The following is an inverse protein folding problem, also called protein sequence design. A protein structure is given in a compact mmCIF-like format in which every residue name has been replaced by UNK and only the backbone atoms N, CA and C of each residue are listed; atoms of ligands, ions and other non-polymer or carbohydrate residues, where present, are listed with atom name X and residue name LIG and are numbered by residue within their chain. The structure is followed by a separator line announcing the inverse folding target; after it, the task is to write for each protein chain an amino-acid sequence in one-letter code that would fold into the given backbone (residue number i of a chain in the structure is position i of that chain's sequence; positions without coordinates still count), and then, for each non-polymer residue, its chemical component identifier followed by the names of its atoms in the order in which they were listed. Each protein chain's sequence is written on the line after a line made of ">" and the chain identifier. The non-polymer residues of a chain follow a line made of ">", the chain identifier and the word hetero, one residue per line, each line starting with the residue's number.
data_IF_284340156817
#
_entry.id   IF_284340156817
#
_cell.length_a   1.000
_cell.length_b   1.000
_cell.length_c   1.000
_cell.angle_alpha   90.00
_cell.angle_beta   90.00
_cell.angle_gamma   90.00
#
_symmetry.space_group_name_H-M   'P 1'
#
loop_
_entity.id
_entity.type
_entity.pdbx_description
1 polymer ?
#
# COMPACT_ATOMS: atom_id res chain seq x y z
N UNK A 1 11.03 22.53 -15.63
CA UNK A 1 10.50 23.58 -14.65
C UNK A 1 9.30 22.84 -14.69
N UNK A 2 8.66 22.67 -13.27
CA UNK A 2 7.23 22.22 -12.60
C UNK A 2 6.48 22.73 -12.61
N UNK A 3 5.38 23.42 -12.98
CA UNK A 3 4.67 24.28 -13.32
C UNK A 3 3.50 23.76 -11.58
N UNK A 4 3.18 23.95 -10.76
CA UNK A 4 2.26 23.51 -9.50
C UNK A 4 0.94 23.85 -10.42
N UNK A 5 0.73 24.60 -10.92
CA UNK A 5 -1.07 24.78 -11.56
C UNK A 5 -1.00 23.96 -13.18
N UNK A 6 -0.24 23.41 -13.48
CA UNK A 6 -0.05 22.17 -14.07
C UNK A 6 -0.75 20.93 -13.75
N UNK A 7 -0.84 20.20 -12.44
CA UNK A 7 -1.23 19.51 -11.52
C UNK A 7 -2.80 19.97 -10.30
N UNK A 8 -3.47 20.61 -10.87
CA UNK A 8 -4.75 21.15 -9.72
C UNK A 8 -5.20 20.01 -8.88
N UNK A 9 -5.01 18.92 -9.50
CA UNK A 9 -5.23 17.32 -9.18
C UNK A 9 -4.73 16.67 -7.47
N UNK A 10 -3.57 17.65 -7.63
CA UNK A 10 -2.90 17.23 -6.29
C UNK A 10 -3.18 17.80 -4.70
N UNK A 11 -4.00 19.04 -4.96
CA UNK A 11 -4.66 19.62 -3.96
C UNK A 11 -5.68 18.44 -3.24
N UNK A 12 -5.06 18.06 -2.15
CA UNK A 12 -5.84 17.00 -1.44
C UNK A 12 -7.46 18.33 -0.98
N UNK A 13 -8.52 18.32 -1.39
CA UNK A 13 -9.29 19.09 -0.47
C UNK A 13 -10.07 18.59 0.10
N UNK A 14 -10.04 17.23 0.07
CA UNK A 14 -10.51 16.58 1.19
C UNK A 14 -10.17 16.45 2.25
N UNK A 15 -8.59 16.28 2.11
CA UNK A 15 -8.11 16.39 3.78
C UNK A 15 -7.81 17.75 4.11
N UNK A 16 -7.91 19.02 3.42
CA UNK A 16 -7.85 20.35 4.18
C UNK A 16 -9.27 20.53 4.37
N UNK A 17 -10.12 19.73 3.97
CA UNK A 17 -11.70 19.97 4.53
C UNK A 17 -11.99 19.24 6.42
N UNK A 18 -11.13 18.12 5.86
CA UNK A 18 -11.13 16.99 7.35
C UNK A 18 -10.62 17.81 8.37
N UNK A 19 -9.15 18.18 7.79
CA UNK A 19 -8.48 19.14 9.11
C UNK A 19 -9.38 20.13 9.44
N UNK A 20 -9.81 20.89 8.33
CA UNK A 20 -10.88 22.40 8.72
C UNK A 20 -12.11 22.18 9.90
N UNK A 21 -12.32 20.70 9.50
CA UNK A 21 -13.74 20.56 10.19
C UNK A 21 -13.53 20.28 11.69
N UNK A 22 -12.36 19.07 12.28
CA UNK A 22 -11.66 18.99 13.19
C UNK A 22 -11.16 20.92 13.85
N UNK A 23 -10.81 21.56 13.52
CA UNK A 23 -9.79 22.83 13.92
C UNK A 23 -11.06 23.34 14.48
N UNK A 24 -12.25 23.37 13.83
CA UNK A 24 -14.19 24.15 13.94
C UNK A 24 -14.33 22.98 15.05
N UNK A 25 -14.74 21.70 14.96
CA UNK A 25 -14.85 21.21 16.14
C UNK A 25 -14.59 19.49 15.89
N UNK A 26 -13.57 19.52 17.13
CA UNK A 26 -12.91 17.97 17.49
C UNK A 26 -14.08 17.02 17.74
N UNK A 27 -14.36 16.35 17.23
CA UNK A 27 -16.05 15.13 18.00
C UNK A 27 -15.01 14.10 16.94
N UNK A 28 -15.96 12.60 17.37
CA UNK A 28 -15.48 11.62 17.30
C UNK A 28 -15.79 11.61 15.70
N UNK A 29 -16.63 12.26 15.15
CA UNK A 29 -17.35 11.73 13.61
C UNK A 29 -16.22 12.67 12.84
N UNK A 30 -15.77 14.11 13.11
CA UNK A 30 -14.51 14.67 12.87
C UNK A 30 -13.36 14.08 12.33
N UNK A 31 -13.23 13.41 13.10
CA UNK A 31 -11.82 12.81 13.49
C UNK A 31 -11.99 11.51 13.02
N UNK A 32 -12.95 10.80 12.82
CA UNK A 32 -13.22 9.54 11.49
C UNK A 32 -13.38 9.91 10.61
N UNK A 33 -13.93 10.88 10.24
CA UNK A 33 -13.95 11.93 8.87
C UNK A 33 -12.38 11.88 8.19
N UNK A 34 -11.54 12.39 9.14
CA UNK A 34 -10.24 12.20 9.03
C UNK A 34 -9.33 11.36 8.76
N UNK A 35 -9.12 10.59 9.93
CA UNK A 35 -8.72 8.70 9.56
C UNK A 35 -9.09 8.02 8.51
N UNK A 36 -10.36 8.61 7.83
CA UNK A 36 -11.02 7.70 6.62
C UNK A 36 -9.98 8.30 5.19
N UNK A 37 -9.93 9.85 5.28
CA UNK A 37 -9.32 10.42 4.29
C UNK A 37 -7.59 9.77 3.99
N UNK A 38 -7.55 9.91 5.84
CA UNK A 38 -5.85 9.72 5.68
C UNK A 38 -5.36 8.29 4.88
N UNK A 39 -6.45 7.45 5.14
CA UNK A 39 -6.34 5.93 4.44
C UNK A 39 -6.38 5.99 3.23
N UNK A 40 -7.05 6.73 2.39
CA UNK A 40 -6.77 7.02 0.88
C UNK A 40 -5.87 7.84 -0.01
N UNK A 41 -4.73 8.66 0.97
CA UNK A 41 -3.94 9.20 0.52
C UNK A 41 -2.84 8.43 -0.39
N UNK A 42 -2.43 9.40 -1.12
CA UNK A 42 -0.55 8.93 -1.38
C UNK A 42 0.14 9.83 -0.82
N UNK A 43 1.08 8.89 -0.07
CA UNK A 43 2.03 10.44 0.44
C UNK A 43 3.22 9.87 -0.30
N UNK A 44 3.33 11.88 -0.14
CA UNK A 44 5.56 11.54 -0.85
C UNK A 44 6.40 11.55 0.70
N UNK A 45 7.12 10.77 0.35
CA UNK A 45 8.27 10.61 1.71
C UNK A 45 9.66 10.94 1.00
N UNK A 46 10.59 11.46 1.74
CA UNK A 46 11.86 12.21 0.67
C UNK A 46 12.63 10.81 1.42
N UNK A 47 13.25 9.99 0.65
CA UNK A 47 13.93 9.30 0.91
C UNK A 47 15.77 9.21 0.40
N UNK A 48 16.69 8.65 0.78
CA UNK A 48 18.22 8.08 0.46
C UNK A 48 18.50 6.99 -0.23
N UNK A 49 19.39 6.91 -1.23
CA UNK A 49 19.93 5.71 -1.16
C UNK A 49 21.65 5.66 -0.78
N UNK A 50 21.16 4.56 0.15
CA UNK A 50 22.65 4.24 0.46
C UNK A 50 23.67 3.57 -1.04
N UNK A 51 25.06 3.90 -0.33
CA UNK A 51 25.83 2.98 -1.54
C UNK A 51 25.67 1.75 -1.25
N UNK A 52 25.45 0.85 -0.54
CA UNK A 52 24.76 -0.45 0.38
C UNK A 52 23.78 -0.93 -0.68
N UNK A 53 23.05 0.24 -1.09
CA UNK A 53 21.52 -0.17 -1.78
C UNK A 53 20.79 -0.31 -0.58
N UNK A 54 20.77 0.02 0.61
CA UNK A 54 19.26 0.10 1.32
C UNK A 54 19.22 1.52 1.24
N UNK A 55 17.71 1.89 1.18
CA UNK A 55 16.94 3.33 0.60
C UNK A 55 16.98 3.28 2.49
N UNK A 56 16.93 4.61 2.58
CA UNK A 56 16.49 5.71 4.18
C UNK A 56 15.65 6.53 3.65
N UNK A 57 14.58 6.75 4.70
CA UNK A 57 13.70 7.91 4.66
C UNK A 57 14.15 9.02 5.93
N UNK A 58 13.65 10.00 5.48
CA UNK A 58 13.87 11.08 6.16
C UNK A 58 13.12 11.38 7.25
N UNK A 59 13.33 11.83 8.56
CA UNK A 59 12.55 12.38 9.42
C UNK A 59 12.72 13.59 9.93
N UNK A 60 12.61 13.64 11.27
CA UNK A 60 13.01 14.81 11.78
C UNK A 60 12.48 14.36 13.45
N UNK A 61 13.24 15.10 14.16
CA UNK A 61 14.09 15.06 15.66
C UNK A 61 12.78 16.23 16.02
N UNK A 62 12.25 16.28 16.77
CA UNK A 62 11.47 16.96 18.08
C UNK A 62 12.77 17.45 19.12
N UNK A 63 11.85 18.48 19.82
CA UNK A 63 13.18 19.66 20.81
C UNK A 63 13.23 18.38 22.05
N UNK A 64 11.96 17.32 22.46
CA UNK A 64 12.21 16.47 23.35
C UNK A 64 13.06 15.12 22.60
N UNK A 65 13.65 14.79 21.72
CA UNK A 65 15.06 14.22 21.08
C UNK A 65 13.98 12.78 20.20
N UNK A 66 12.37 13.11 20.01
CA UNK A 66 11.78 12.14 19.50
C UNK A 66 11.93 12.23 18.06
N UNK A 67 11.91 10.83 17.44
CA UNK A 67 12.26 10.77 16.01
C UNK A 67 10.91 10.82 15.27
N UNK A 68 10.54 11.69 14.58
CA UNK A 68 9.18 11.45 13.89
C UNK A 68 9.57 11.27 12.15
N UNK A 69 8.97 10.45 11.47
CA UNK A 69 8.78 10.61 10.12
C UNK A 69 8.25 11.44 9.47
N UNK A 70 9.13 12.24 8.11
CA UNK A 70 8.77 13.26 7.84
C UNK A 70 7.41 12.66 6.00
N UNK A 71 6.23 13.23 6.11
CA UNK A 71 5.08 12.91 5.41
C UNK A 71 4.78 13.55 4.21
N UNK A 72 4.45 13.69 3.16
CA UNK A 72 3.41 14.88 2.30
C UNK A 72 2.39 14.14 2.03
N UNK A 73 1.15 15.09 2.08
CA UNK A 73 -0.19 14.40 0.96
C UNK A 73 0.08 14.64 -0.47
N UNK A 74 1.16 15.75 -0.50
CA UNK A 74 1.30 15.81 -2.32
C UNK A 74 2.40 16.33 -2.38
N UNK A 75 2.89 17.07 -3.83
CA UNK A 75 4.34 17.41 -4.34
C UNK A 75 4.62 18.82 -3.76
N UNK A 76 2.98 19.65 -3.29
CA UNK A 76 3.48 20.92 -3.51
C UNK A 76 3.54 21.09 -2.07
N UNK A 77 3.08 20.33 -1.39
CA UNK A 77 3.29 20.15 0.22
C UNK A 77 5.13 19.95 0.36
N UNK A 78 5.82 18.89 -0.17
CA UNK A 78 6.74 18.91 -0.19
C UNK A 78 7.74 19.78 -0.58
N UNK A 79 7.10 20.63 -1.54
CA UNK A 79 8.41 21.73 -1.90
C UNK A 79 7.65 23.15 -1.18
N UNK A 80 6.73 23.03 -0.21
CA UNK A 80 6.31 24.38 0.28
C UNK A 80 7.64 24.07 1.72
N UNK A 81 8.09 22.89 2.23
CA UNK A 81 9.17 22.62 3.07
C UNK A 81 10.19 22.66 2.66
N UNK A 82 10.62 22.00 1.34
CA UNK A 82 11.81 22.53 0.95
C UNK A 82 11.56 22.19 -1.09
N UNK A 83 12.15 23.37 -0.95
CA UNK A 83 12.38 24.01 -2.89
C UNK A 83 12.73 22.91 -3.72
N UNK A 84 14.55 22.60 -2.98
CA UNK A 84 15.20 22.29 -3.83
C UNK A 84 14.95 20.52 -3.98
N UNK A 85 14.41 19.99 -3.07
CA UNK A 85 13.92 18.26 -2.96
C UNK A 85 13.74 18.25 -4.50
N UNK A 86 14.82 17.09 -5.05
CA UNK A 86 14.57 16.53 -6.27
C UNK A 86 14.36 15.03 -6.53
N UNK A 87 14.29 14.74 -5.62
CA UNK A 87 14.00 13.33 -5.21
C UNK A 87 12.96 12.43 -4.33
N UNK A 88 12.14 12.20 -4.68
CA UNK A 88 10.97 11.72 -3.32
C UNK A 88 9.92 10.51 -4.02
N UNK A 89 9.78 9.20 -2.68
CA UNK A 89 8.97 8.51 -3.79
C UNK A 89 7.41 8.63 -2.99
N UNK A 90 6.37 7.71 -3.69
CA UNK A 90 4.96 8.27 -3.55
C UNK A 90 4.94 6.83 -3.45
N UNK A 91 3.77 6.25 -1.91
CA UNK A 91 3.22 5.44 -1.31
C UNK A 91 2.16 5.88 -1.51
N UNK A 92 0.73 4.51 -1.22
CA UNK A 92 -0.06 4.13 -0.60
C UNK A 92 -0.39 4.53 0.56
N UNK A 93 -1.16 4.85 0.95
CA UNK A 93 -1.44 5.04 2.91
C UNK A 93 -1.07 3.35 3.39
N UNK A 94 -1.76 2.21 2.52
CA UNK A 94 -0.98 0.66 3.26
C UNK A 94 0.25 0.83 3.24
N UNK A 95 0.67 0.88 2.69
CA UNK A 95 2.84 0.56 2.07
C UNK A 95 2.96 1.71 3.28
N UNK A 96 2.86 2.81 3.03
CA UNK A 96 3.12 3.61 4.01
C UNK A 96 3.11 3.59 5.20
N UNK A 97 1.96 3.24 5.74
CA UNK A 97 1.56 3.10 7.39
C UNK A 97 2.33 1.21 7.86
N UNK A 98 2.11 0.83 6.88
CA UNK A 98 3.09 -0.40 7.02
C UNK A 98 4.85 -0.25 7.39
N UNK A 99 5.33 0.49 7.15
CA UNK A 99 6.40 0.59 6.74
C UNK A 99 6.97 1.66 8.04
N UNK A 100 6.35 2.62 8.29
CA UNK A 100 5.93 3.65 9.11
C UNK A 100 6.35 2.95 10.65
N UNK A 101 4.95 1.73 10.59
CA UNK A 101 4.63 0.69 11.93
C UNK A 101 6.40 -0.29 12.34
N UNK A 102 6.86 -0.93 11.28
CA UNK A 102 7.97 -1.47 11.46
C UNK A 102 9.41 -0.31 11.41
N UNK A 103 9.15 1.12 11.79
CA UNK A 103 10.25 1.50 11.73
C UNK A 103 10.51 2.18 13.32
N UNK A 104 11.71 2.64 13.57
CA UNK A 104 11.79 3.60 15.06
C UNK A 104 11.14 4.52 15.32
N UNK A 105 10.32 5.43 14.09
CA UNK A 105 10.10 6.37 14.45
C UNK A 105 8.75 6.41 15.69
N UNK A 106 8.58 7.54 16.13
CA UNK A 106 7.50 7.67 17.13
C UNK A 106 6.62 8.33 16.75
N UNK A 107 6.19 8.82 15.94
CA UNK A 107 5.16 9.73 15.45
C UNK A 107 5.57 9.83 13.61
N UNK A 108 4.41 10.49 12.84
CA UNK A 108 4.65 10.79 11.58
C UNK A 108 4.13 12.32 11.46
N UNK A 109 5.06 13.19 10.96
CA UNK A 109 4.95 14.98 10.70
C UNK A 109 4.63 14.74 9.42
N UNK A 110 2.75 15.11 9.27
CA UNK A 110 2.31 15.17 7.71
C UNK A 110 2.52 16.72 7.32
N UNK A 111 2.84 16.79 6.22
CA UNK A 111 3.04 18.24 5.50
C UNK A 111 3.35 19.78 7.04
N UNK A 112 4.35 19.47 7.64
CA UNK A 112 4.95 20.32 8.75
C UNK A 112 5.24 21.62 8.38
N UNK A 113 5.45 22.22 6.70
CA UNK A 113 5.44 23.64 6.69
C UNK A 113 3.90 23.90 5.93
N UNK A 114 3.08 23.75 6.11
CA UNK A 114 1.89 23.30 5.62
C UNK A 114 0.29 23.85 6.53
N UNK A 115 -0.77 24.55 6.02
CA UNK A 115 -1.76 24.64 6.70
C UNK A 115 -2.37 23.16 7.40
N UNK A 116 -2.46 22.19 6.20
CA UNK A 116 -3.07 21.10 6.41
C UNK A 116 -1.82 20.05 7.24
N UNK A 117 -1.37 20.33 8.06
CA UNK A 117 -0.11 19.85 9.03
C UNK A 117 -0.84 18.87 10.09
N UNK A 118 -0.06 17.95 10.31
CA UNK A 118 -0.64 17.78 11.69
C UNK A 118 0.75 16.31 11.86
N UNK A 119 0.67 15.53 13.30
CA UNK A 119 0.74 14.95 14.12
C UNK A 119 -0.06 13.31 14.13
N UNK A 120 0.44 12.12 12.96
CA UNK A 120 0.06 10.84 13.47
C UNK A 120 0.74 10.13 14.94
N UNK A 121 0.56 9.97 15.52
CA UNK A 121 1.32 8.90 16.92
C UNK A 121 0.88 7.73 16.86
N UNK A 122 2.10 6.96 17.13
CA UNK A 122 2.76 5.87 17.12
C UNK A 122 1.29 4.75 17.25
N UNK A 123 0.36 4.57 17.70
CA UNK A 123 -0.42 3.53 17.93
C UNK A 123 -1.83 4.13 16.47
N UNK A 124 -2.01 5.31 16.06
CA UNK A 124 -2.57 5.67 15.16
C UNK A 124 -2.09 4.94 13.92
N UNK A 125 -0.85 5.12 13.48
CA UNK A 125 -0.19 4.49 12.42
C UNK A 125 0.16 2.91 12.51
N UNK A 126 0.15 2.55 13.67
CA UNK A 126 -0.21 1.23 13.78
C UNK A 126 -1.46 0.73 13.77
N UNK A 127 -2.38 1.33 13.64
CA UNK A 127 -3.94 0.71 13.72
C UNK A 127 -4.33 0.99 11.78
N UNK A 128 -3.77 2.01 10.90
CA UNK A 128 -3.99 2.17 9.72
C UNK A 128 -2.87 1.51 9.11
N UNK A 129 -1.82 0.82 9.21
CA UNK A 129 -1.07 -0.33 9.07
C UNK A 129 -1.81 -1.59 8.99
N UNK A 130 -2.49 -1.91 9.74
CA UNK A 130 -3.68 -2.80 10.20
C UNK A 130 -4.96 -2.77 8.76
N UNK A 131 -5.00 -1.46 8.26
CA UNK A 131 -6.56 -0.94 8.15
C UNK A 131 -7.51 -1.07 9.04
N UNK A 132 -7.11 -0.09 10.17
CA UNK A 132 -8.40 -0.15 11.18
C UNK A 132 -8.04 1.47 11.44
N UNK A 133 -9.74 1.53 11.76
CA UNK A 133 -9.73 3.45 11.96
C UNK A 133 -8.81 3.46 13.99
N UNK A 134 -8.68 4.10 14.13
CA UNK A 134 -8.38 4.24 15.28
C UNK A 134 -9.74 4.77 16.53
N UNK A 135 -9.80 4.01 17.67
CA UNK A 135 -11.06 4.13 18.46
C UNK A 135 -10.58 5.33 19.44
N UNK A 136 -9.30 5.97 20.21
CA UNK A 136 -9.09 6.35 20.95
C UNK A 136 -8.98 7.81 20.39
N UNK A 137 -9.20 8.62 20.69
CA UNK A 137 -8.72 9.99 20.25
C UNK A 137 -8.18 10.71 21.14
N UNK A 138 -7.07 11.02 21.07
CA UNK A 138 -5.91 11.74 21.75
C UNK A 138 -5.86 13.03 21.56
N UNK A 139 -5.36 13.66 22.71
CA UNK A 139 -5.35 15.47 22.86
C UNK A 139 -4.32 15.60 22.30
N UNK A 140 -4.49 16.28 20.86
CA UNK A 140 -3.53 16.98 20.11
C UNK A 140 -2.49 17.63 20.61
N UNK A 141 -1.28 17.54 20.42
CA UNK A 141 0.19 17.46 20.31
C UNK A 141 0.28 18.74 19.72
N UNK A 142 0.34 20.30 20.17
CA UNK A 142 1.38 21.18 19.13
C UNK A 142 3.00 20.63 19.18
N UNK A 143 3.39 20.58 17.29
CA UNK A 143 4.48 20.80 17.55
C UNK A 143 5.43 21.96 17.43
N UNK A 144 6.87 21.92 18.34
CA UNK A 144 7.92 22.80 18.35
C UNK A 144 8.96 22.54 17.52
N UNK A 145 9.90 23.31 16.74
CA UNK A 145 10.69 23.27 15.90
C UNK A 145 11.22 22.21 15.56
N UNK A 146 11.77 21.58 14.20
CA UNK A 146 12.18 20.09 14.24
C UNK A 146 13.83 20.42 13.38
N UNK A 147 14.59 19.18 13.89
CA UNK A 147 15.60 19.26 13.38
C UNK A 147 16.07 17.85 12.63
N UNK A 148 16.74 17.97 11.50
CA UNK A 148 16.72 16.60 10.42
C UNK A 148 17.15 15.41 10.96
N UNK A 149 16.68 14.41 10.66
CA UNK A 149 17.11 12.81 11.59
C UNK A 149 16.61 11.93 10.42
N UNK A 150 17.89 10.44 10.12
CA UNK A 150 18.21 9.65 8.97
C UNK A 150 17.56 8.46 9.95
N UNK A 151 16.44 7.42 9.21
CA UNK A 151 16.43 6.46 9.74
C UNK A 151 16.22 5.36 8.80
N UNK A 152 16.64 4.25 9.35
CA UNK A 152 17.22 3.30 8.01
C UNK A 152 15.25 2.57 8.03
N UNK A 153 15.35 2.03 6.48
CA UNK A 153 14.11 1.28 6.46
C UNK A 153 14.33 -0.45 6.84
N UNK A 154 13.35 -1.02 6.93
CA UNK A 154 13.50 -2.59 6.81
C UNK A 154 13.68 -2.93 5.28
N UNK A 155 14.17 -3.34 5.32
CA UNK A 155 14.85 -4.46 3.64
C UNK A 155 13.32 -4.53 2.49
N UNK A 156 13.27 -4.70 1.95
CA UNK A 156 12.19 -4.56 0.67
C UNK A 156 11.63 -5.73 0.56
N UNK A 157 12.41 -6.93 0.67
CA UNK A 157 12.14 -7.83 0.95
C UNK A 157 11.27 -8.64 1.67
N UNK A 158 11.38 -8.17 3.21
CA UNK A 158 10.23 -8.35 3.70
C UNK A 158 8.74 -7.95 4.11
N UNK A 159 8.61 -6.83 3.46
CA UNK A 159 7.57 -5.51 3.56
C UNK A 159 6.56 -6.43 2.17
N UNK A 160 7.24 -6.39 0.89
CA UNK A 160 6.54 -6.77 -0.24
C UNK A 160 5.97 -8.51 0.27
N UNK A 161 6.94 -9.57 1.07
CA UNK A 161 6.22 -10.51 1.45
C UNK A 161 5.19 -11.06 1.59
N UNK A 162 5.08 -9.98 2.99
CA UNK A 162 3.81 -9.81 3.80
C UNK A 162 2.67 -9.41 3.49
N UNK A 163 3.07 -8.30 2.41
CA UNK A 163 1.90 -7.12 1.77
C UNK A 163 1.07 -8.55 0.58
N UNK A 164 2.12 -9.18 -0.06
CA UNK A 164 2.04 -9.76 -1.06
C UNK A 164 0.88 -11.45 -0.73
N UNK A 165 1.04 -11.66 0.44
CA UNK A 165 0.46 -12.77 1.53
C UNK A 165 -0.77 -12.47 1.57
N UNK A 166 -1.07 -11.44 2.43
CA UNK A 166 -2.46 -10.89 2.63
C UNK A 166 -3.13 -10.36 2.12
N UNK A 167 -3.08 -10.01 0.89
CA UNK A 167 -3.36 -9.44 -0.68
C UNK A 167 -4.04 -10.63 -1.57
N UNK A 168 -2.87 -11.45 -1.62
CA UNK A 168 -3.36 -12.77 -2.45
C UNK A 168 -4.17 -13.96 -1.77
N UNK A 169 -3.92 -14.26 0.05
CA UNK A 169 -5.06 -14.89 0.19
C UNK A 169 -6.82 -15.52 -0.28
N UNK A 170 -7.21 -14.00 -0.34
CA UNK A 170 -8.58 -13.81 -0.43
C UNK A 170 -8.82 -13.80 -2.17
N UNK A 171 -7.93 -13.25 -2.95
CA UNK A 171 -8.34 -14.00 -4.35
C UNK A 171 -7.73 -15.54 -4.65
N UNK A 172 -7.20 -15.73 -3.96
CA UNK A 172 -7.27 -17.25 -4.50
C UNK A 172 -8.52 -18.13 -3.43
N UNK A 173 -9.00 -17.59 -2.64
CA UNK A 173 -9.81 -18.33 -2.12
C UNK A 173 -11.25 -17.85 -2.91
N UNK A 174 -11.68 -16.81 -3.59
CA UNK A 174 -12.02 -16.64 -4.66
C UNK A 174 -12.15 -17.79 -5.29
N UNK A 175 -11.13 -17.79 -6.45
CA UNK A 175 -10.94 -18.39 -7.37
C UNK A 175 -11.00 -20.20 -7.28
N UNK A 176 -10.57 -20.70 -5.88
CA UNK A 176 -10.98 -21.37 -6.12
C UNK A 176 -11.93 -22.00 -5.25
N UNK A 177 -13.08 -21.21 -5.19
CA UNK A 177 -14.76 -21.33 -4.78
C UNK A 177 -15.15 -21.47 -6.03
N UNK A 178 -14.87 -19.83 -7.00
CA UNK A 178 -15.30 -20.41 -8.66
C UNK A 178 -15.16 -21.46 -9.41
N UNK A 179 -13.83 -22.35 -9.19
CA UNK A 179 -13.70 -23.20 -10.29
C UNK A 179 -13.84 -24.39 -9.56
N UNK A 180 -14.17 -24.73 -8.11
CA UNK A 180 -15.02 -25.47 -7.63
C UNK A 180 -16.94 -25.76 -7.66
N UNK A 181 -17.14 -24.37 -8.00
CA UNK A 181 -18.59 -23.96 -8.63
C UNK A 181 -18.85 -24.14 -10.23
N UNK A 182 -18.02 -24.04 -11.21
CA UNK A 182 -17.65 -24.16 -12.12
C UNK A 182 -17.97 -25.68 -12.42
N UNK A 183 -17.13 -26.64 -11.61
CA UNK A 183 -17.21 -27.87 -11.53
C UNK A 183 -18.65 -28.71 -11.29
N UNK A 184 -19.27 -28.13 -10.45
CA UNK A 184 -20.49 -28.69 -9.87
C UNK A 184 -21.79 -27.92 -10.74
N UNK A 185 -21.84 -26.90 -11.67
CA UNK A 185 -22.98 -26.34 -12.58
C UNK A 185 -22.82 -27.44 -13.93
N UNK A 186 -21.73 -27.66 -14.46
CA UNK A 186 -21.70 -27.80 -15.70
C UNK A 186 -22.18 -29.06 -15.83
N UNK A 187 -22.20 -30.06 -15.50
CA UNK A 187 -22.60 -31.43 -15.05
C UNK A 187 -24.42 -31.53 -15.59
N UNK A 188 -24.83 -30.03 -14.44
CA UNK A 188 -26.47 -29.58 -14.52
C UNK A 188 -26.75 -29.06 -15.58
N UNK A 189 -26.20 -28.20 -16.63
CA UNK A 189 -26.09 -27.19 -17.55
C UNK A 189 -26.18 -28.32 -19.07
N UNK A 190 -25.40 -29.37 -18.37
CA UNK A 190 -25.42 -30.16 -20.44
C UNK A 190 -26.49 -31.07 -19.99
N UNK A 191 -27.10 -31.50 -18.70
CA UNK A 191 -28.20 -32.33 -18.76
C UNK A 191 -29.47 -31.61 -19.30
N UNK A 192 -29.65 -30.35 -19.29
CA UNK A 192 -31.11 -29.24 -19.31
C UNK A 192 -31.30 -28.63 -21.08
N UNK A 193 -30.35 -28.88 -21.79
CA UNK A 193 -29.92 -29.05 -23.36
C UNK A 193 -30.00 -30.21 -23.74
N UNK A 194 -31.49 -30.81 -24.39
CA UNK A 194 -31.65 -31.68 -25.22
C UNK A 194 -31.10 -31.66 -26.19
N UNK A 195 -29.67 -31.61 -26.52
CA UNK A 195 -29.07 -31.93 -27.96
C UNK A 195 -28.77 -33.28 -27.90
N UNK A 196 -29.35 -33.74 -28.72
CA UNK A 196 -29.35 -34.99 -29.24
C UNK A 196 -27.68 -35.21 -30.09
N UNK A 197 -26.81 -35.20 -29.24
CA UNK A 197 -25.23 -35.02 -28.96
C UNK A 197 -25.10 -36.92 -28.95
N UNK A 198 -25.34 -37.49 -30.49
CA UNK A 198 -24.60 -38.59 -30.65
C UNK A 198 -23.61 -38.95 -29.66
N UNK A 199 -24.08 -40.86 -28.72
CA UNK A 199 -23.04 -41.03 -28.12
C UNK A 199 -21.95 -40.85 -28.05
N UNK A 200 -21.36 -40.65 -28.72
CA UNK A 200 -19.49 -40.83 -29.27
C UNK A 200 -18.92 -39.69 -28.42
N UNK A 201 -19.25 -38.33 -27.87
CA UNK A 201 -18.64 -37.54 -27.01
C UNK A 201 -18.31 -38.03 -25.42
N UNK A 202 -19.50 -38.77 -24.95
CA UNK A 202 -19.69 -39.18 -23.57
C UNK A 202 -18.80 -39.75 -22.78
N UNK A 203 -17.76 -40.93 -24.13
CA UNK A 203 -16.54 -41.78 -23.41
C UNK A 203 -15.35 -41.26 -23.33
N UNK A 204 -15.14 -39.84 -24.13
CA UNK A 204 -13.58 -39.61 -24.46
C UNK A 204 -13.29 -37.69 -24.08
N UNK A 205 -15.17 -37.12 -24.36
CA UNK A 205 -14.88 -35.79 -23.93
C UNK A 205 -14.92 -35.34 -22.73
N UNK A 206 -14.65 -35.96 -21.39
CA UNK A 206 -14.79 -35.56 -20.07
C UNK A 206 -13.57 -35.45 -19.40
N UNK A 207 -12.76 -36.51 -19.56
CA UNK A 207 -11.26 -36.41 -19.22
C UNK A 207 -10.56 -35.40 -19.99
N UNK A 208 -10.66 -35.02 -21.26
CA UNK A 208 -10.10 -34.39 -21.71
C UNK A 208 -9.59 -33.21 -21.60
N UNK A 209 -11.05 -32.60 -21.20
CA UNK A 209 -11.38 -31.25 -20.97
C UNK A 209 -10.74 -30.66 -19.45
N UNK A 210 -10.72 -31.74 -18.68
CA UNK A 210 -10.31 -31.58 -17.23
C UNK A 210 -8.41 -31.76 -17.68
N UNK A 211 -7.48 -32.70 -18.40
CA UNK A 211 -6.28 -32.59 -18.61
C UNK A 211 -5.80 -31.54 -19.48
N UNK A 212 -6.72 -30.70 -20.12
CA UNK A 212 -6.21 -29.22 -20.82
C UNK A 212 -6.41 -28.24 -19.49
N UNK A 213 -7.64 -28.25 -18.75
CA UNK A 213 -7.35 -27.22 -17.71
C UNK A 213 -6.34 -27.16 -16.79
N UNK A 214 -5.78 -28.60 -15.97
CA UNK A 214 -5.05 -28.76 -15.17
C UNK A 214 -3.46 -28.10 -15.48
N UNK A 215 -2.82 -28.35 -16.63
CA UNK A 215 -1.48 -27.69 -16.59
C UNK A 215 -1.79 -26.19 -16.15
N UNK A 216 -2.84 -25.28 -16.77
CA UNK A 216 -2.80 -24.30 -16.59
C UNK A 216 -2.89 -23.66 -14.53
N UNK A 217 -3.87 -24.56 -13.97
CA UNK A 217 -4.15 -24.38 -12.56
C UNK A 217 -2.86 -24.54 -12.07
N UNK A 218 -2.20 -25.79 -12.59
CA UNK A 218 -0.55 -26.27 -11.65
C UNK A 218 0.11 -25.11 -12.17
N UNK A 219 0.27 -24.51 -12.87
CA UNK A 219 1.07 -23.98 -13.22
C UNK A 219 1.11 -22.29 -12.67
N UNK A 220 -0.36 -21.96 -12.20
CA UNK A 220 -0.39 -20.33 -11.86
C UNK A 220 -0.16 -20.69 -10.38
N UNK A 221 -0.77 -22.11 -10.12
CA UNK A 221 -0.70 -22.19 -8.10
C UNK A 221 1.01 -22.39 -8.20
N UNK A 222 1.98 -23.13 -9.23
CA UNK A 222 3.35 -22.61 -8.35
C UNK A 222 3.68 -21.83 -8.56
N UNK A 223 3.68 -20.83 -9.99
CA UNK A 223 3.68 -19.49 -10.03
C UNK A 223 3.46 -18.29 -8.66
N UNK A 224 2.62 -18.74 -7.84
CA UNK A 224 2.15 -17.93 -7.05
C UNK A 224 3.03 -18.63 -5.61
N UNK A 225 3.24 -19.91 -5.51
CA UNK A 225 3.76 -20.59 -4.50
C UNK A 225 6.02 -20.32 -4.49
N UNK A 226 6.21 -20.88 -5.57
CA UNK A 226 7.27 -20.37 -6.05
C UNK A 226 7.82 -19.70 -7.19
N UNK A 227 7.93 -18.09 -6.70
CA UNK A 227 8.38 -16.99 -7.70
C UNK A 227 9.96 -17.53 -7.39
N UNK A 228 9.87 -18.04 -9.00
CA UNK A 228 11.08 -17.94 -9.11
C UNK A 228 12.27 -17.24 -8.89
N UNK A 229 13.15 -16.91 -7.89
CA UNK A 229 14.23 -16.19 -8.01
C UNK A 229 14.68 -15.68 -9.39
N UNK A 230 14.63 -14.23 -9.43
CA UNK A 230 15.01 -13.67 -10.55
C UNK A 230 16.09 -13.96 -10.58
N UNK A 231 16.93 -14.76 -11.76
CA UNK A 231 18.45 -14.76 -12.20
C UNK A 231 18.37 -14.16 -12.56
N UNK A 232 19.52 -12.78 -12.02
CA UNK A 232 20.30 -12.20 -12.51
C UNK A 232 21.47 -12.86 -13.10
N UNK A 233 21.14 -13.06 -14.73
CA UNK A 233 22.30 -13.31 -15.86
C UNK A 233 23.21 -12.25 -16.07
N UNK A 234 23.90 -11.81 -14.98
CA UNK A 234 24.86 -10.82 -15.69
C UNK A 234 25.91 -10.89 -16.41
N UNK A 235 25.53 -10.66 -17.71
CA UNK A 235 26.68 -11.22 -18.30
C UNK A 235 27.99 -10.54 -18.46
N UNK A 236 28.60 -12.34 -18.22
CA UNK A 236 30.14 -11.72 -18.88
C UNK A 236 30.37 -11.85 -19.97
N UNK A 237 30.59 -10.26 -20.46
CA UNK A 237 31.30 -9.82 -21.32
C UNK A 237 32.64 -10.57 -21.90
N UNK A 238 32.65 -11.31 -22.57
CA UNK A 238 34.26 -11.60 -22.98
C UNK A 238 34.90 -10.88 -23.60
N UNK A 239 36.05 -10.47 -23.81
CA UNK A 239 37.04 -9.36 -24.38
C UNK A 239 36.90 -8.11 -24.21
#
# INVERSE_FOLDING_TARGET
>A
MWNPDDHPELLNEELQSAIQAIAASDTPKTRRQLYEVLQTLTYCVIHTNEPDGTTTVSGIRTADGAAHMIAFSDPAALRRWDPDIVSFLTMTADRFFAMAKDSAFKAISLNPAGPAGGIIQRYEFAAFAEGKIPDVAPTLQTVTEPHPVIGKLPEPSELILRYKRRKMLPMLSVFLFLSGFLILIFPVLLQKDHLNLNESLLLYGGPVCLLILMPFTLGLICSVIFPRPALHLSGMALL
#
